data_IF_593659841967
#
_entry.id   IF_593659841967
#
_cell.length_a   1.000
_cell.length_b   1.000
_cell.length_c   1.000
_cell.angle_alpha   90.00
_cell.angle_beta   90.00
_cell.angle_gamma   90.00
#
_symmetry.space_group_name_H-M   'P 1'
#
loop_
_entity.id
_entity.type
_entity.pdbx_description
1 polymer ?
#
# COMPACT_ATOMS: atom_id res chain seq x y z
N UNK A 1 -50.11 -42.16 79.74
CA UNK A 1 -50.71 -41.24 78.51
C UNK A 1 -49.37 -40.91 77.63
N UNK A 2 -49.65 -41.78 76.45
CA UNK A 2 -48.55 -42.08 75.17
C UNK A 2 -47.96 -40.91 74.90
N UNK A 3 -46.61 -41.25 75.13
CA UNK A 3 -45.98 -41.71 73.69
C UNK A 3 -45.59 -40.81 72.32
N UNK A 4 -44.70 -40.96 71.78
CA UNK A 4 -44.65 -40.66 70.27
C UNK A 4 -44.12 -39.30 69.54
N UNK A 5 -43.82 -38.24 70.29
CA UNK A 5 -43.86 -37.31 69.34
C UNK A 5 -42.61 -36.31 69.73
N UNK A 6 -41.67 -37.06 70.29
CA UNK A 6 -39.99 -36.00 70.77
C UNK A 6 -39.27 -37.20 69.63
N UNK A 7 -39.43 -38.18 68.91
CA UNK A 7 -38.50 -39.06 68.46
C UNK A 7 -39.20 -38.97 67.07
N UNK A 8 -39.10 -38.16 66.15
CA UNK A 8 -39.14 -38.39 65.08
C UNK A 8 -38.52 -37.03 63.99
N UNK A 9 -37.41 -36.87 64.28
CA UNK A 9 -36.58 -35.90 63.37
C UNK A 9 -35.41 -36.67 63.14
N UNK A 10 -35.14 -37.44 63.33
CA UNK A 10 -33.62 -38.99 62.91
C UNK A 10 -34.29 -38.95 61.22
N UNK A 11 -33.14 -39.07 60.66
CA UNK A 11 -32.94 -39.40 58.93
C UNK A 11 -33.55 -38.22 58.20
N UNK A 12 -33.53 -37.83 57.94
CA UNK A 12 -33.46 -36.83 56.56
C UNK A 12 -32.65 -35.57 56.28
N UNK A 13 -31.09 -36.16 56.40
CA UNK A 13 -30.07 -34.87 56.55
C UNK A 13 -29.38 -36.28 55.29
N UNK A 14 -30.37 -35.91 54.00
CA UNK A 14 -29.32 -37.00 52.93
C UNK A 14 -28.25 -35.98 52.40
N UNK A 15 -27.24 -37.17 52.60
CA UNK A 15 -25.78 -36.41 52.03
C UNK A 15 -25.82 -36.38 50.64
N UNK A 16 -25.80 -35.04 50.49
CA UNK A 16 -24.80 -34.59 49.07
C UNK A 16 -23.35 -34.60 48.98
N UNK A 17 -23.50 -36.05 48.68
CA UNK A 17 -22.06 -36.08 48.28
C UNK A 17 -21.65 -35.78 46.29
N UNK A 18 -21.21 -34.29 46.50
CA UNK A 18 -20.92 -34.28 45.55
C UNK A 18 -19.84 -34.95 44.52
N UNK A 19 -20.35 -35.34 43.61
CA UNK A 19 -19.06 -36.03 42.89
C UNK A 19 -18.67 -34.88 42.10
N UNK A 20 -17.12 -34.67 42.88
CA UNK A 20 -16.64 -33.48 42.17
C UNK A 20 -15.84 -34.69 41.02
N UNK A 21 -15.82 -34.03 39.82
CA UNK A 21 -15.62 -35.01 39.01
C UNK A 21 -14.00 -34.66 38.82
N UNK A 22 -13.03 -35.47 38.35
CA UNK A 22 -11.57 -35.51 38.96
C UNK A 22 -11.50 -34.18 37.54
N UNK A 23 -10.83 -32.84 37.90
CA UNK A 23 -10.40 -31.64 37.55
C UNK A 23 -9.41 -32.54 36.33
N UNK A 24 -9.11 -32.29 35.26
CA UNK A 24 -8.21 -32.59 34.35
C UNK A 24 -6.89 -32.19 34.79
N UNK A 25 -5.42 -32.58 35.20
CA UNK A 25 -4.58 -32.03 35.56
C UNK A 25 -4.16 -32.04 34.24
N UNK A 26 -3.91 -30.51 33.76
CA UNK A 26 -3.21 -29.80 33.10
C UNK A 26 -1.66 -30.71 32.93
N UNK A 27 -1.44 -31.29 31.50
CA UNK A 27 0.02 -32.04 31.53
C UNK A 27 0.80 -30.79 30.84
N UNK A 28 1.64 -30.56 32.16
CA UNK A 28 2.65 -29.22 32.26
C UNK A 28 3.55 -30.40 31.08
N UNK A 29 4.01 -30.15 29.81
CA UNK A 29 5.12 -30.16 29.10
C UNK A 29 6.70 -29.58 29.32
N UNK A 30 7.56 -30.51 30.11
CA UNK A 30 8.76 -29.92 30.74
C UNK A 30 9.43 -29.61 29.58
N UNK A 31 9.35 -29.11 28.50
CA UNK A 31 10.00 -29.18 27.24
C UNK A 31 9.40 -28.24 26.74
N UNK A 32 8.21 -26.98 26.53
CA UNK A 32 7.22 -26.84 25.87
C UNK A 32 8.08 -26.16 24.41
N UNK A 33 7.35 -26.41 23.68
CA UNK A 33 7.53 -25.98 21.64
C UNK A 33 6.66 -25.15 21.41
N UNK A 34 6.33 -24.51 20.16
CA UNK A 34 5.40 -24.26 19.52
C UNK A 34 6.22 -23.08 18.37
N UNK A 35 5.99 -23.16 17.13
CA UNK A 35 6.09 -21.87 16.02
C UNK A 35 4.56 -21.67 15.70
N UNK A 36 4.09 -20.12 15.12
CA UNK A 36 3.51 -19.77 15.11
C UNK A 36 3.44 -18.06 14.54
N UNK A 37 2.58 -17.66 13.22
CA UNK A 37 2.89 -16.42 12.11
C UNK A 37 1.66 -15.97 12.03
N UNK A 38 1.65 -15.02 11.68
CA UNK A 38 0.64 -14.68 10.69
C UNK A 38 0.62 -13.04 9.37
N UNK A 39 0.10 -12.76 8.93
CA UNK A 39 0.40 -11.86 7.75
C UNK A 39 -1.24 -11.27 7.34
N UNK A 40 -1.33 -9.68 7.55
CA UNK A 40 -2.15 -9.39 6.67
C UNK A 40 -1.70 -8.04 5.70
N UNK A 41 -2.28 -8.12 4.59
CA UNK A 41 -2.34 -7.56 3.74
C UNK A 41 -3.40 -6.66 2.99
N UNK A 42 -4.14 -5.52 3.84
CA UNK A 42 -5.29 -5.33 3.47
C UNK A 42 -5.08 -4.29 2.95
N UNK A 43 -5.34 -3.62 1.59
CA UNK A 43 -5.39 -2.51 0.56
C UNK A 43 -6.07 -1.64 0.88
N UNK A 44 -7.59 -1.85 1.11
CA UNK A 44 -8.93 -1.11 1.39
C UNK A 44 -8.86 -0.30 2.61
N UNK A 45 -8.27 -1.18 3.95
CA UNK A 45 -8.12 -0.67 5.41
C UNK A 45 -6.74 0.34 5.71
N UNK A 46 -5.84 -0.14 4.74
CA UNK A 46 -4.41 0.21 5.01
C UNK A 46 -3.66 -1.02 6.35
N UNK A 47 -3.93 -1.77 6.41
CA UNK A 47 -3.92 -2.40 7.31
C UNK A 47 -2.54 -3.54 6.76
N UNK A 48 -1.20 -3.08 7.10
CA UNK A 48 -0.08 -3.76 6.75
C UNK A 48 0.73 -4.12 8.29
N UNK A 49 0.56 -5.41 8.83
CA UNK A 49 1.45 -6.06 9.52
C UNK A 49 1.62 -7.55 9.90
N UNK A 50 2.22 -8.15 10.28
CA UNK A 50 2.80 -9.37 10.55
C UNK A 50 3.38 -9.50 11.42
N UNK A 51 3.27 -10.92 12.18
CA UNK A 51 3.88 -11.45 13.39
C UNK A 51 4.26 -12.61 13.16
N UNK A 52 5.60 -13.64 13.50
CA UNK A 52 5.75 -14.64 14.07
C UNK A 52 6.79 -15.01 15.18
N UNK A 53 6.57 -16.00 15.90
CA UNK A 53 6.83 -16.32 17.43
C UNK A 53 7.38 -17.91 17.35
N UNK A 54 8.38 -18.35 17.75
CA UNK A 54 8.46 -19.56 18.22
C UNK A 54 9.02 -19.87 19.66
N UNK A 55 8.74 -20.75 20.64
CA UNK A 55 8.96 -21.50 21.14
C UNK A 55 9.71 -22.19 21.64
N UNK A 56 11.26 -22.63 21.84
CA UNK A 56 11.97 -23.49 22.57
C UNK A 56 12.23 -23.69 23.97
N UNK A 57 11.64 -25.16 24.64
CA UNK A 57 11.74 -25.01 26.26
C UNK A 57 11.41 -23.53 26.26
N UNK A 58 12.26 -22.66 27.40
CA UNK A 58 12.67 -21.82 28.03
C UNK A 58 13.08 -20.22 27.39
N UNK A 59 13.19 -20.63 25.76
CA UNK A 59 13.60 -19.26 24.99
C UNK A 59 12.41 -19.54 24.41
N UNK A 60 12.31 -17.99 23.86
CA UNK A 60 11.22 -17.50 23.28
C UNK A 60 11.65 -16.70 22.08
N UNK A 61 11.10 -16.60 20.83
CA UNK A 61 12.26 -15.51 19.90
C UNK A 61 10.95 -15.59 18.76
N UNK A 62 11.32 -14.13 18.21
CA UNK A 62 10.08 -13.47 17.48
C UNK A 62 10.04 -11.99 16.87
N UNK A 63 9.06 -11.63 15.86
CA UNK A 63 9.38 -10.69 15.25
C UNK A 63 8.08 -10.04 15.01
N UNK A 64 7.74 -9.30 14.82
CA UNK A 64 6.21 -8.12 14.38
C UNK A 64 6.45 -7.43 13.50
N UNK A 65 6.16 -6.67 12.58
CA UNK A 65 6.00 -5.43 11.74
C UNK A 65 4.52 -4.76 11.99
N UNK A 66 4.67 -3.76 11.90
CA UNK A 66 3.02 -2.87 12.11
C UNK A 66 3.71 -1.46 11.19
N UNK A 67 2.68 -1.22 10.10
CA UNK A 67 2.42 0.45 9.56
C UNK A 67 2.00 1.19 10.36
N UNK A 68 3.11 2.34 10.78
CA UNK A 68 2.77 3.18 11.89
C UNK A 68 2.15 4.11 11.29
N UNK A 69 1.15 5.17 11.85
CA UNK A 69 0.85 6.16 10.78
C UNK A 69 1.31 7.35 10.37
N UNK A 70 2.54 7.25 10.80
CA UNK A 70 3.41 8.34 10.30
C UNK A 70 4.02 7.45 8.47
N UNK A 71 3.70 6.59 8.08
CA UNK A 71 4.34 6.01 7.34
C UNK A 71 5.31 5.17 6.94
N UNK A 72 6.50 4.83 8.28
CA UNK A 72 6.73 4.14 8.86
C UNK A 72 6.67 2.51 8.66
N UNK A 73 7.23 1.72 8.72
CA UNK A 73 7.08 0.45 9.32
C UNK A 73 7.93 0.08 10.37
N UNK A 74 7.65 -0.19 11.22
CA UNK A 74 8.45 -0.85 12.50
C UNK A 74 8.35 -2.29 12.35
N UNK A 75 9.53 -2.70 12.66
CA UNK A 75 10.08 -4.00 12.81
C UNK A 75 10.48 -4.25 13.97
N UNK A 76 10.31 -5.38 14.98
CA UNK A 76 10.39 -5.45 16.54
C UNK A 76 10.81 -7.14 16.29
N UNK A 77 12.31 -7.00 16.36
CA UNK A 77 12.96 -8.48 16.94
C UNK A 77 13.01 -8.79 18.05
N UNK A 78 12.45 -10.15 18.86
CA UNK A 78 12.16 -9.96 20.26
C UNK A 78 13.05 -11.50 20.51
N UNK A 79 13.60 -11.56 21.88
CA UNK A 79 14.14 -12.55 22.28
C UNK A 79 13.64 -12.72 24.20
N UNK A 80 13.33 -13.74 24.51
CA UNK A 80 13.41 -13.85 26.16
C UNK A 80 14.00 -15.38 26.56
N UNK A 81 14.73 -15.28 27.71
CA UNK A 81 15.32 -16.50 28.11
C UNK A 81 15.41 -16.08 29.88
N UNK A 82 15.41 -17.89 30.04
CA UNK A 82 15.54 -17.29 31.74
C UNK A 82 17.05 -16.38 32.21
N UNK A 83 17.97 -16.28 31.39
CA UNK A 83 19.20 -15.35 31.63
C UNK A 83 19.57 -14.08 31.68
N UNK A 84 19.02 -13.66 30.35
CA UNK A 84 19.01 -12.22 29.78
C UNK A 84 17.77 -11.80 30.38
N UNK A 85 16.01 -12.24 30.47
CA UNK A 85 15.04 -12.00 30.88
C UNK A 85 14.23 -11.24 28.66
N UNK A 86 13.45 -10.66 28.97
CA UNK A 86 13.00 -10.15 27.44
C UNK A 86 13.86 -8.94 27.15
N UNK A 87 14.58 -9.01 26.09
CA UNK A 87 15.06 -7.76 24.92
C UNK A 87 14.28 -7.97 23.73
N UNK A 88 14.69 -6.91 23.20
CA UNK A 88 14.16 -6.17 21.89
C UNK A 88 14.96 -5.31 21.06
N UNK A 89 14.94 -5.41 19.74
CA UNK A 89 15.67 -4.33 18.94
C UNK A 89 14.58 -4.18 18.09
N UNK A 90 14.49 -2.57 18.34
CA UNK A 90 13.12 -1.67 16.95
C UNK A 90 14.00 -1.13 16.05
N UNK A 91 13.64 -1.46 14.71
CA UNK A 91 13.89 -0.79 13.61
C UNK A 91 12.50 -0.24 12.77
N UNK A 92 12.76 1.16 12.47
CA UNK A 92 11.84 2.27 11.59
C UNK A 92 12.58 2.02 9.87
N UNK A 93 11.55 1.84 9.20
CA UNK A 93 12.25 1.79 7.80
C UNK A 93 10.86 2.53 6.98
N UNK A 94 11.01 3.24 6.36
CA UNK A 94 10.08 4.02 5.72
C UNK A 94 9.23 3.13 4.62
N UNK A 95 7.90 2.60 4.58
CA UNK A 95 7.11 2.23 3.53
C UNK A 95 8.01 2.35 1.88
N UNK A 96 8.72 2.97 1.61
CA UNK A 96 9.08 3.61 0.18
C UNK A 96 10.30 2.63 -0.35
N UNK A 97 10.67 1.08 -0.70
CA UNK A 97 11.50 0.84 -1.76
C UNK A 97 11.57 1.62 -2.69
N UNK A 98 12.22 1.85 -3.23
CA UNK A 98 12.62 3.09 -4.20
C UNK A 98 12.02 2.80 -4.84
N UNK A 99 10.68 3.02 -5.64
CA UNK A 99 10.36 2.64 -7.08
C UNK A 99 11.61 2.58 -8.47
N UNK A 100 11.37 1.70 -8.72
CA UNK A 100 12.40 1.40 -9.87
C UNK A 100 11.77 2.95 -10.96
N UNK A 101 13.34 3.60 -11.09
CA UNK A 101 12.51 4.96 -11.86
C UNK A 101 12.22 4.57 -13.06
N UNK A 102 11.50 4.81 -13.59
CA UNK A 102 10.77 4.70 -15.00
C UNK A 102 11.53 5.00 -15.89
N UNK A 103 12.52 4.61 -16.25
CA UNK A 103 13.09 5.29 -17.37
C UNK A 103 12.25 5.26 -18.26
N UNK A 104 11.81 7.25 -18.58
CA UNK A 104 11.00 8.32 -19.61
C UNK A 104 12.00 7.48 -20.58
N UNK A 105 11.80 6.49 -21.50
CA UNK A 105 12.09 6.87 -22.39
C UNK A 105 12.23 7.93 -23.52
N UNK A 106 13.45 8.62 -24.17
CA UNK A 106 13.37 10.03 -24.48
C UNK A 106 12.50 10.00 -25.33
N UNK A 107 11.98 11.26 -25.34
CA UNK A 107 10.82 11.48 -26.66
C UNK A 107 11.06 11.01 -27.91
N UNK A 108 10.77 10.39 -29.17
CA UNK A 108 11.05 10.38 -30.72
C UNK A 108 11.64 11.86 -30.71
N UNK A 109 12.62 12.76 -31.03
CA UNK A 109 13.12 13.81 -31.90
C UNK A 109 11.78 13.40 -33.19
N UNK A 110 11.05 14.28 -33.50
CA UNK A 110 10.47 14.81 -34.61
C UNK A 110 11.28 15.02 -35.89
N UNK A 111 11.31 14.26 -36.66
CA UNK A 111 12.50 14.46 -37.62
C UNK A 111 11.83 16.18 -38.45
N UNK A 112 12.36 17.25 -38.57
CA UNK A 112 11.51 18.20 -39.56
C UNK A 112 11.20 18.16 -40.80
N UNK A 113 9.74 18.87 -40.35
CA UNK A 113 8.92 18.52 -42.05
C UNK A 113 9.79 19.15 -42.75
N UNK A 114 9.23 17.70 -44.07
CA UNK A 114 10.01 18.48 -45.50
C UNK A 114 9.26 19.73 -46.18
N UNK A 115 10.39 20.83 -46.20
CA UNK A 115 9.43 21.98 -46.82
C UNK A 115 9.51 21.81 -48.14
N UNK A 116 8.21 21.76 -48.49
CA UNK A 116 7.80 22.27 -49.97
C UNK A 116 8.06 23.52 -50.66
N UNK A 117 8.81 23.34 -51.69
CA UNK A 117 9.40 24.28 -52.33
C UNK A 117 8.24 25.44 -52.99
N UNK A 118 8.38 26.78 -52.67
CA UNK A 118 6.62 27.95 -52.97
C UNK A 118 6.51 27.71 -54.00
N UNK A 119 5.59 27.78 -54.51
CA UNK A 119 5.70 28.09 -56.04
C UNK A 119 5.52 29.56 -56.48
N UNK A 120 6.60 29.34 -57.76
CA UNK A 120 6.81 30.50 -58.35
C UNK A 120 5.78 30.73 -59.16
N UNK A 121 5.59 32.61 -59.16
CA UNK A 121 4.31 32.67 -59.70
C UNK A 121 5.16 33.49 -61.31
N UNK A 122 4.16 32.67 -62.32
CA UNK A 122 4.73 33.51 -63.31
C UNK A 122 4.28 34.86 -63.55
N UNK A 123 5.28 35.69 -63.91
CA UNK A 123 5.26 37.37 -64.17
C UNK A 123 4.62 37.38 -65.14
N UNK A 124 3.20 38.22 -64.81
CA UNK A 124 1.92 38.84 -65.75
C UNK A 124 2.63 39.27 -66.85
N UNK A 125 2.57 39.48 -67.86
CA UNK A 125 3.30 39.88 -68.92
C UNK A 125 2.68 41.57 -69.16
N UNK A 126 3.60 42.83 -69.04
CA UNK A 126 3.90 43.86 -69.39
C UNK A 126 2.55 44.58 -70.64
N UNK A 127 1.82 45.14 -70.50
CA UNK A 127 0.94 45.67 -71.28
C UNK A 127 1.43 46.58 -71.68
N UNK A 128 2.33 47.26 -73.22
CA UNK A 128 2.90 48.59 -73.68
C UNK A 128 1.54 49.63 -73.90
N UNK A 129 1.77 50.73 -73.47
CA UNK A 129 1.03 51.95 -73.08
C UNK A 129 0.44 52.04 -74.74
N UNK A 130 -0.56 52.02 -74.89
CA UNK A 130 -1.01 52.43 -76.65
C UNK A 130 -0.09 54.01 -77.13
N UNK A 131 -0.15 53.90 -78.41
CA UNK A 131 0.48 55.76 -78.69
C UNK A 131 -0.82 56.51 -78.37
N UNK A 132 -0.05 57.95 -78.52
CA UNK A 132 -1.29 59.21 -78.34
C UNK A 132 -1.48 59.68 -79.23
N UNK A 133 -2.54 60.13 -79.96
CA UNK A 133 -3.06 60.95 -81.19
C UNK A 133 -2.51 62.14 -81.34
N UNK A 134 -1.68 61.90 -82.26
CA UNK A 134 -1.04 63.50 -82.85
C UNK A 134 -2.15 64.35 -83.90
N UNK A 135 -2.22 65.43 -82.67
CA UNK A 135 -3.32 66.36 -83.10
C UNK A 135 -2.48 67.08 -84.54
N UNK A 136 -3.10 67.24 -85.54
CA UNK A 136 -2.36 68.05 -86.56
C UNK A 136 -2.81 69.58 -86.28
N UNK A 137 -1.82 70.68 -86.79
CA UNK A 137 -2.31 71.85 -86.50
C UNK A 137 -2.99 72.46 -87.63
N UNK A 138 -3.84 73.31 -87.48
CA UNK A 138 -4.72 73.96 -88.15
C UNK A 138 -4.27 75.38 -88.67
N UNK A 139 -4.37 74.89 -90.25
CA UNK A 139 -3.99 76.25 -91.40
C UNK A 139 -4.66 77.29 -91.13
N UNK A 140 -3.93 78.65 -90.87
CA UNK A 140 -5.47 79.83 -90.99
C UNK A 140 -5.14 80.20 -92.27
N UNK A 141 -6.74 80.28 -92.73
CA UNK A 141 -7.36 80.92 -94.20
C UNK A 141 -6.25 82.01 -94.27
N UNK A 142 -6.07 82.47 -95.01
CA UNK A 142 -6.41 83.86 -95.78
C UNK A 142 -6.95 84.58 -96.85
N UNK A 143 -7.28 85.69 -96.71
CA UNK A 143 -8.80 85.87 -97.84
C UNK A 143 -7.96 86.27 -99.12
#
# INVERSE_FOLDING_TARGET
>A
MNSKIVLFICMVGVASASVVAPVPVARVDPFPQYSYGYDVQDSISGDYKGHQEQRNGDVVTGSYSVVDPDGTRRIVDYAADPINGFNAVVRREPLVVAAPAKVIAPAPLLAPAPVAPAPVLARAPLYAPAPAPVFAPRLPYYF
#
